data_IF_769800300177
#
_entry.id   IF_769800300177
#
_cell.length_a   1.000
_cell.length_b   1.000
_cell.length_c   1.000
_cell.angle_alpha   90.00
_cell.angle_beta   90.00
_cell.angle_gamma   90.00
#
_symmetry.space_group_name_H-M   'P 1'
#
loop_
_entity.id
_entity.type
_entity.pdbx_description
1 polymer ?
#
# COMPACT_ATOMS: atom_id res chain seq x y z
N UNK A 1 -10.16 8.31 3.82
CA UNK A 1 -9.40 8.16 2.20
C UNK A 1 -9.35 7.32 1.88
N UNK A 2 -9.76 7.31 0.15
CA UNK A 2 -9.85 6.21 -0.65
C UNK A 2 -8.52 6.13 -1.44
N UNK A 3 -7.91 4.98 -1.62
CA UNK A 3 -6.83 5.71 -2.27
C UNK A 3 -7.05 3.74 -3.60
N UNK A 4 -7.29 4.17 -5.09
CA UNK A 4 -7.66 3.28 -5.84
C UNK A 4 -6.03 2.91 -6.85
N UNK A 5 -5.57 1.71 -6.58
CA UNK A 5 -4.52 1.37 -7.32
C UNK A 5 -3.21 1.75 -6.64
N UNK A 6 -2.91 2.11 -5.97
CA UNK A 6 -1.58 2.83 -4.79
C UNK A 6 -0.49 2.62 -4.84
N UNK A 7 -0.47 0.91 -5.65
CA UNK A 7 0.90 0.02 -5.44
C UNK A 7 1.21 -0.49 -6.97
N UNK A 8 0.30 0.14 -8.04
CA UNK A 8 0.41 -0.10 -8.69
C UNK A 8 1.62 0.34 -9.79
N UNK A 9 2.49 -0.19 -10.15
CA UNK A 9 3.93 0.42 -10.92
C UNK A 9 4.80 0.57 -9.72
N UNK A 10 4.51 0.44 -8.82
CA UNK A 10 5.51 0.86 -7.52
C UNK A 10 6.43 -0.22 -7.38
N UNK A 11 7.85 0.43 -7.10
CA UNK A 11 8.70 -0.70 -6.20
C UNK A 11 8.19 -1.23 -4.54
N UNK A 12 8.64 -2.29 -4.85
CA UNK A 12 8.35 -3.38 -3.39
C UNK A 12 8.71 -2.44 -2.07
N UNK A 13 9.65 -2.20 -2.42
CA UNK A 13 10.91 -0.87 -1.36
C UNK A 13 9.61 0.28 -0.97
N UNK A 14 9.13 0.89 -1.81
CA UNK A 14 8.40 2.27 -1.92
C UNK A 14 6.74 1.42 -1.11
N UNK A 15 6.44 0.64 -1.25
CA UNK A 15 4.83 -0.22 -1.15
C UNK A 15 5.39 -0.08 0.68
N UNK A 16 6.90 -0.96 1.14
CA UNK A 16 6.58 -0.62 2.42
C UNK A 16 6.72 0.38 3.18
N UNK A 17 6.93 1.84 2.54
CA UNK A 17 6.66 3.17 3.10
C UNK A 17 5.68 3.83 3.27
N UNK A 18 4.84 3.21 2.02
CA UNK A 18 3.54 3.60 1.83
C UNK A 18 2.39 2.70 2.57
N UNK A 19 2.66 1.55 2.89
CA UNK A 19 2.41 0.28 4.13
C UNK A 19 2.52 1.19 5.52
N UNK A 20 3.82 1.94 5.68
CA UNK A 20 4.10 2.39 6.83
C UNK A 20 3.40 3.70 7.32
N UNK A 21 3.29 4.19 6.51
CA UNK A 21 2.54 5.64 6.70
C UNK A 21 0.60 5.39 6.72
N UNK A 22 0.23 4.65 5.71
CA UNK A 22 -0.76 4.12 6.25
C UNK A 22 -1.44 3.46 7.29
N UNK A 23 -0.01 2.64 7.99
CA UNK A 23 -0.65 2.25 9.41
C UNK A 23 -0.42 3.37 10.28
N UNK A 24 0.63 4.47 10.05
CA UNK A 24 0.33 5.90 11.02
C UNK A 24 -0.71 6.28 10.83
N UNK A 25 -1.79 6.43 10.27
CA UNK A 25 -3.10 7.10 9.75
C UNK A 25 -4.28 6.42 10.53
N UNK A 26 -3.87 5.06 10.12
CA UNK A 26 -4.65 4.14 11.20
C UNK A 26 -4.44 4.68 12.61
N UNK A 27 -3.79 4.45 12.71
CA UNK A 27 -3.09 5.12 14.79
C UNK A 27 -3.82 6.69 14.56
N UNK A 28 -4.13 7.50 13.97
CA UNK A 28 -4.92 8.62 13.89
C UNK A 28 -6.57 8.57 13.92
N UNK A 29 -7.04 7.19 14.15
CA UNK A 29 -8.19 6.63 13.77
C UNK A 29 -8.91 7.74 12.52
N UNK A 30 -7.99 7.65 11.12
CA UNK A 30 -8.54 7.72 10.16
C UNK A 30 -8.67 6.50 9.26
N UNK A 31 -10.12 6.31 8.44
CA UNK A 31 -10.16 4.90 7.97
C UNK A 31 -9.65 5.11 6.47
N UNK A 32 -9.00 4.08 6.04
CA UNK A 32 -8.25 3.85 4.75
C UNK A 32 -9.09 2.82 3.90
N UNK A 33 -9.57 3.22 2.59
CA UNK A 33 -9.96 2.23 2.03
C UNK A 33 -8.97 2.01 0.93
N UNK A 34 -8.66 0.64 0.55
CA UNK A 34 -7.39 0.61 -0.29
C UNK A 34 -8.17 -0.38 -1.26
N UNK A 35 -8.04 -0.20 -2.87
CA UNK A 35 -8.08 -1.23 -3.53
C UNK A 35 -6.84 -0.96 -4.55
N UNK A 36 -6.70 -2.17 -4.25
CA UNK A 36 -5.11 -2.88 -5.32
C UNK A 36 -5.85 -4.24 -6.20
N UNK A 37 -4.62 -4.47 -7.40
CA UNK A 37 -4.91 -5.17 -8.43
C UNK A 37 -3.78 -6.27 -9.15
N UNK A 38 -2.25 -5.59 -7.97
CA UNK A 38 -1.12 -5.83 -8.53
C UNK A 38 -0.03 -6.38 -7.35
N UNK A 39 -0.79 -6.69 -6.07
CA UNK A 39 0.09 -7.38 -5.23
C UNK A 39 0.75 -8.50 -5.34
N UNK A 40 0.27 -9.14 -6.45
CA UNK A 40 1.30 -10.33 -6.89
C UNK A 40 3.19 -10.21 -7.68
N UNK A 41 2.98 -9.19 -7.95
CA UNK A 41 4.60 -8.70 -8.47
C UNK A 41 5.61 -8.38 -7.42
N UNK A 42 5.25 -8.36 -6.47
CA UNK A 42 5.80 -7.50 -5.27
C UNK A 42 6.83 -9.16 -4.20
N UNK A 43 5.69 -10.33 -4.32
CA UNK A 43 6.38 -11.50 -3.58
C UNK A 43 7.25 -12.44 -4.42
N UNK A 44 7.57 -11.92 -5.62
CA UNK A 44 8.71 -12.60 -6.50
C UNK A 44 9.73 -12.30 -6.18
N UNK A 45 10.22 -12.79 -4.66
CA UNK A 45 11.81 -12.55 -4.67
C UNK A 45 12.06 -14.09 -4.62
N UNK A 46 12.56 -14.25 -5.90
CA UNK A 46 13.78 -15.35 -5.86
C UNK A 46 15.30 -15.02 -5.75
#
# INVERSE_FOLDING_TARGET
>A
IMLDEPFAGIDPIAVQDIQSIVAKLKYKNIGILITDHNVDETLSIT
#
